data_IF_713877224493
#
_entry.id   IF_713877224493
#
_cell.length_a   1.000
_cell.length_b   1.000
_cell.length_c   1.000
_cell.angle_alpha   90.00
_cell.angle_beta   90.00
_cell.angle_gamma   90.00
#
_symmetry.space_group_name_H-M   'P 1'
#
loop_
_entity.id
_entity.type
_entity.pdbx_description
1 polymer ?
#
# COMPACT_ATOMS: atom_id res chain seq x y z
N UNK A 1 52.98 -4.23 49.22
CA UNK A 1 53.61 -4.69 48.19
C UNK A 1 53.32 -5.39 46.65
N UNK A 2 54.25 -4.81 45.61
CA UNK A 2 54.07 -5.39 44.53
C UNK A 2 53.86 -6.62 43.95
N UNK A 3 52.90 -6.88 42.74
CA UNK A 3 52.72 -7.80 42.10
C UNK A 3 52.45 -7.02 40.44
N UNK A 4 53.60 -6.67 40.17
CA UNK A 4 53.57 -6.41 38.40
C UNK A 4 54.18 -7.84 38.38
N UNK A 5 53.84 -8.45 36.88
CA UNK A 5 54.84 -9.11 35.99
C UNK A 5 53.49 -10.16 35.23
N UNK A 6 53.23 -9.37 33.70
CA UNK A 6 53.77 -10.17 32.82
C UNK A 6 53.11 -11.46 32.08
N UNK A 7 52.46 -11.25 31.21
CA UNK A 7 52.25 -12.00 30.49
C UNK A 7 52.80 -12.01 28.92
N UNK A 8 53.59 -12.24 27.98
CA UNK A 8 54.45 -12.17 27.48
C UNK A 8 54.64 -13.64 26.67
N UNK A 9 54.32 -13.92 25.73
CA UNK A 9 54.72 -15.04 24.84
C UNK A 9 53.85 -16.43 25.65
N UNK A 10 52.84 -16.44 24.41
CA UNK A 10 51.95 -17.78 23.76
C UNK A 10 52.31 -17.86 22.18
N UNK A 11 52.90 -17.82 21.66
CA UNK A 11 52.76 -17.83 19.78
C UNK A 11 52.78 -19.45 19.91
N UNK A 12 51.90 -20.14 18.80
CA UNK A 12 51.72 -21.74 18.21
C UNK A 12 49.84 -21.59 18.24
N UNK A 13 49.19 -21.61 17.26
CA UNK A 13 48.86 -22.20 16.62
C UNK A 13 47.64 -21.65 15.27
N UNK A 14 47.96 -21.70 14.26
CA UNK A 14 47.24 -21.34 13.27
C UNK A 14 45.62 -21.56 12.97
N UNK A 15 44.99 -20.84 13.89
CA UNK A 15 43.78 -20.71 13.28
C UNK A 15 43.53 -19.69 12.20
N UNK A 16 42.85 -20.02 10.99
CA UNK A 16 42.50 -20.35 9.92
C UNK A 16 41.16 -19.35 10.81
N UNK A 17 41.52 -17.89 10.37
CA UNK A 17 40.36 -17.08 10.63
C UNK A 17 39.21 -16.59 9.27
N UNK A 18 38.18 -17.78 9.37
CA UNK A 18 37.27 -17.80 8.04
C UNK A 18 36.69 -16.30 8.40
N UNK A 19 37.22 -15.17 7.12
CA UNK A 19 36.55 -14.15 6.78
C UNK A 19 35.55 -14.19 6.77
N UNK A 20 34.13 -14.37 7.22
CA UNK A 20 32.96 -14.26 6.10
C UNK A 20 32.86 -13.42 5.14
N UNK A 21 32.22 -14.40 4.08
CA UNK A 21 32.42 -14.07 2.57
C UNK A 21 31.39 -12.68 2.87
N UNK A 22 32.29 -11.31 2.21
CA UNK A 22 31.85 -9.78 2.27
C UNK A 22 30.63 -9.48 1.44
N UNK A 23 29.85 -10.73 1.40
CA UNK A 23 29.05 -10.41 0.21
C UNK A 23 27.42 -10.75 1.06
N UNK A 24 27.03 -11.14 2.35
CA UNK A 24 25.98 -11.12 3.08
C UNK A 24 25.48 -9.48 2.89
N UNK A 25 25.07 -9.07 1.71
CA UNK A 25 24.08 -7.86 1.29
C UNK A 25 23.12 -7.69 2.35
N UNK A 26 22.82 -7.09 3.94
CA UNK A 26 21.42 -7.02 3.79
C UNK A 26 20.20 -6.53 2.76
N UNK A 27 19.52 -7.36 2.07
CA UNK A 27 19.43 -6.93 1.14
C UNK A 27 18.11 -6.04 2.24
N UNK A 28 17.86 -5.04 2.41
CA UNK A 28 16.80 -4.44 2.66
C UNK A 28 15.63 -4.90 2.29
N UNK A 29 14.80 -5.01 2.99
CA UNK A 29 13.35 -5.12 2.63
C UNK A 29 12.74 -4.28 1.61
N UNK A 30 12.05 -5.19 0.42
CA UNK A 30 11.86 -3.77 -0.56
C UNK A 30 10.27 -3.52 0.00
N UNK A 31 10.70 -1.67 -0.04
CA UNK A 31 9.45 -0.80 -0.14
C UNK A 31 8.43 -2.37 -1.45
N UNK A 32 7.21 -2.18 0.05
CA UNK A 32 5.77 -2.98 -0.13
C UNK A 32 4.66 -1.82 -1.12
N UNK A 33 3.88 -1.85 -1.97
CA UNK A 33 2.92 -1.16 -2.74
C UNK A 33 1.75 -1.98 -2.17
N UNK A 34 0.34 -1.60 -1.77
CA UNK A 34 -0.54 -2.30 -0.93
C UNK A 34 -1.29 -2.01 -2.25
N UNK A 35 -2.01 -3.07 -2.89
CA UNK A 35 -2.98 -2.83 -4.00
C UNK A 35 -4.14 -3.45 -3.70
N UNK A 36 -5.54 -2.25 -3.72
CA UNK A 36 -6.83 -2.53 -3.08
C UNK A 36 -7.31 -2.94 -4.76
N UNK A 37 -8.10 -3.95 -4.98
CA UNK A 37 -8.41 -4.52 -6.24
C UNK A 37 -9.63 -5.49 -6.25
N UNK A 38 -10.47 -5.59 -7.29
CA UNK A 38 -11.44 -6.85 -7.00
C UNK A 38 -10.90 -7.76 -7.17
N UNK A 39 -12.07 -9.05 -6.43
CA UNK A 39 -11.60 -10.32 -6.17
C UNK A 39 -12.56 -10.88 -6.99
N UNK A 40 -13.33 -10.50 -8.44
CA UNK A 40 -14.05 -10.93 -9.60
C UNK A 40 -13.16 -11.29 -10.38
N UNK A 41 -13.95 -12.77 -10.96
CA UNK A 41 -13.14 -13.41 -11.91
C UNK A 41 -14.09 -13.56 -13.16
N UNK A 42 -15.05 -12.34 -13.33
CA UNK A 42 -15.64 -11.95 -14.71
C UNK A 42 -15.19 -10.70 -14.98
N UNK A 43 -14.09 -10.37 -15.12
CA UNK A 43 -14.03 -8.72 -14.95
C UNK A 43 -13.79 -9.10 -17.14
N UNK A 44 -13.29 -8.07 -17.71
CA UNK A 44 -13.14 -7.88 -19.29
C UNK A 44 -11.61 -8.00 -18.92
N UNK A 45 -11.34 -8.67 -19.88
CA UNK A 45 -9.84 -9.25 -20.59
C UNK A 45 -8.64 -7.82 -20.38
N UNK A 46 -8.96 -6.47 -20.02
CA UNK A 46 -8.47 -5.32 -19.84
C UNK A 46 -7.71 -5.09 -18.85
N UNK A 47 -8.43 -5.30 -17.84
CA UNK A 47 -8.36 -5.10 -16.39
C UNK A 47 -7.59 -6.17 -15.70
N UNK A 48 -7.48 -7.43 -16.13
CA UNK A 48 -6.15 -8.56 -15.94
C UNK A 48 -5.39 -8.20 -16.70
N UNK A 49 -5.01 -8.13 -17.69
CA UNK A 49 -3.90 -7.00 -18.64
C UNK A 49 -3.14 -6.13 -17.55
N UNK A 50 -4.36 -5.56 -17.41
CA UNK A 50 -3.64 -4.68 -16.41
C UNK A 50 -3.14 -4.50 -15.24
N UNK A 51 -3.71 -5.29 -14.27
CA UNK A 51 -3.27 -6.25 -13.03
C UNK A 51 -1.61 -6.76 -13.18
N UNK A 52 -1.49 -7.63 -14.37
CA UNK A 52 -0.35 -8.31 -14.43
C UNK A 52 0.83 -7.12 -14.86
N UNK A 53 0.38 -6.23 -15.71
CA UNK A 53 1.53 -5.17 -16.29
C UNK A 53 2.09 -4.19 -14.89
N UNK A 54 0.96 -4.06 -13.81
CA UNK A 54 1.39 -3.60 -12.78
C UNK A 54 2.10 -4.80 -11.67
N UNK A 55 1.92 -5.91 -12.38
CA UNK A 55 2.80 -7.10 -11.23
C UNK A 55 4.13 -6.67 -11.65
N UNK A 56 4.36 -7.24 -12.76
CA UNK A 56 5.41 -7.03 -13.61
C UNK A 56 6.69 -5.64 -13.13
N UNK A 57 5.57 -4.79 -13.43
CA UNK A 57 6.03 -3.04 -12.98
C UNK A 57 6.68 -3.31 -11.42
N UNK A 58 6.55 -3.63 -10.60
CA UNK A 58 6.39 -3.67 -9.23
C UNK A 58 8.04 -4.29 -9.32
N UNK A 59 8.22 -5.22 -9.67
CA UNK A 59 9.80 -5.95 -9.19
C UNK A 59 10.32 -5.02 -10.19
N UNK A 60 10.16 -4.45 -11.72
CA UNK A 60 11.20 -3.73 -12.22
C UNK A 60 11.49 -2.72 -11.25
N UNK A 61 10.85 -2.23 -10.87
CA UNK A 61 11.07 -0.90 -9.81
C UNK A 61 11.33 -1.49 -8.53
N UNK A 62 12.03 -2.79 -8.29
CA UNK A 62 12.10 -3.15 -6.78
C UNK A 62 11.61 -3.17 -6.12
N UNK A 63 10.27 -2.90 -6.34
CA UNK A 63 8.89 -3.09 -4.80
C UNK A 63 8.45 -4.45 -4.88
N UNK A 64 7.61 -4.71 -3.75
CA UNK A 64 7.25 -5.87 -3.18
C UNK A 64 5.62 -5.37 -3.25
N UNK A 65 4.68 -6.56 -3.22
CA UNK A 65 3.24 -6.32 -3.18
C UNK A 65 3.01 -6.53 -1.38
N UNK A 66 2.02 -5.69 -1.30
CA UNK A 66 1.05 -6.51 -0.12
C UNK A 66 -0.20 -6.10 -0.29
N UNK A 67 -1.25 -7.24 0.00
CA UNK A 67 -2.53 -7.15 -0.60
C UNK A 67 -3.24 -8.36 0.14
N UNK A 68 -4.64 -8.65 -0.18
CA UNK A 68 -5.89 -9.25 0.77
C UNK A 68 -5.53 -10.65 0.73
N UNK A 69 -4.28 -10.83 0.48
CA UNK A 69 -3.99 -12.19 0.57
C UNK A 69 -4.72 -13.55 -0.38
N UNK A 70 -5.84 -12.91 -0.99
CA UNK A 70 -6.71 -14.15 -2.30
C UNK A 70 -6.11 -14.49 -3.34
N UNK A 71 -6.40 -15.15 -4.11
CA UNK A 71 -5.88 -15.73 -4.94
C UNK A 71 -7.00 -15.90 -6.51
N UNK A 72 -7.62 -15.31 -5.89
CA UNK A 72 -9.48 -15.00 -6.87
C UNK A 72 -9.16 -14.03 -7.41
N UNK A 73 -9.78 -14.08 -8.92
CA UNK A 73 -9.71 -12.59 -9.48
C UNK A 73 -8.71 -11.38 -9.66
N UNK A 74 -8.85 -10.33 -10.47
CA UNK A 74 -7.33 -9.58 -10.32
C UNK A 74 -6.46 -9.33 -9.38
N UNK A 75 -7.03 -9.85 -7.70
CA UNK A 75 -5.99 -9.94 -6.65
C UNK A 75 -5.15 -10.92 -7.29
N UNK A 76 -5.71 -12.83 -7.56
CA UNK A 76 -4.56 -13.21 -7.85
C UNK A 76 -3.85 -12.93 -9.17
N UNK A 77 -4.15 -12.49 -10.18
CA UNK A 77 -3.45 -12.30 -11.18
C UNK A 77 -2.47 -10.99 -10.76
N UNK A 78 -2.69 -10.27 -10.17
CA UNK A 78 -1.41 -9.05 -9.67
C UNK A 78 -0.56 -9.59 -9.07
N UNK A 79 -0.88 -10.39 -7.52
CA UNK A 79 -0.30 -11.61 -7.09
C UNK A 79 0.88 -12.38 -7.99
N UNK A 80 0.39 -13.53 -8.68
CA UNK A 80 1.10 -14.12 -9.55
C UNK A 80 1.87 -13.21 -10.60
N UNK A 81 1.72 -12.67 -11.06
CA UNK A 81 2.47 -11.16 -12.17
C UNK A 81 3.84 -11.08 -11.21
N UNK A 82 3.69 -10.57 -9.69
CA UNK A 82 4.96 -10.33 -8.61
C UNK A 82 5.60 -11.92 -8.74
N UNK A 83 5.26 -12.94 -8.55
CA UNK A 83 5.90 -13.88 -8.17
C UNK A 83 6.66 -14.64 -9.31
N UNK A 84 5.85 -14.83 -10.51
CA UNK A 84 5.99 -15.29 -11.73
C UNK A 84 7.43 -13.99 -11.96
N UNK A 85 7.86 -12.65 -11.63
CA UNK A 85 9.05 -12.24 -11.92
C UNK A 85 9.72 -12.12 -11.01
N UNK A 86 9.87 -13.01 -10.25
CA UNK A 86 10.86 -12.75 -8.96
C UNK A 86 10.55 -11.74 -7.82
N UNK A 87 9.61 -11.40 -7.45
CA UNK A 87 9.10 -10.67 -6.84
C UNK A 87 8.85 -10.95 -5.24
N UNK A 88 8.55 -10.01 -4.14
CA UNK A 88 8.02 -10.31 -2.67
C UNK A 88 6.83 -9.97 -2.57
N UNK A 89 6.04 -11.06 -1.78
CA UNK A 89 4.01 -11.20 -2.23
C UNK A 89 4.17 -11.23 -0.36
N UNK A 90 3.42 -10.43 0.35
CA UNK A 90 2.94 -10.49 1.35
C UNK A 90 1.45 -10.27 0.90
N UNK A 91 0.85 -11.24 1.79
CA UNK A 91 -0.70 -11.81 1.36
C UNK A 91 -1.57 -11.60 3.20
N UNK A 92 -2.54 -10.82 3.41
CA UNK A 92 -2.95 -10.67 4.32
C UNK A 92 -4.62 -11.09 4.10
N UNK A 93 -4.80 -12.25 4.96
CA UNK A 93 -5.80 -12.77 4.88
C UNK A 93 -6.88 -13.16 6.27
N UNK A 94 -8.60 -12.92 6.38
CA UNK A 94 -9.00 -13.01 7.25
C UNK A 94 -8.82 -14.91 7.15
N UNK A 95 -9.34 -15.34 8.41
CA UNK A 95 -9.68 -17.16 8.39
C UNK A 95 -10.74 -17.43 7.55
N UNK A 96 -11.56 -16.87 7.91
CA UNK A 96 -12.82 -16.74 7.18
C UNK A 96 -13.38 -16.51 5.92
N UNK A 97 -12.35 -15.84 5.17
CA UNK A 97 -12.06 -15.92 3.95
C UNK A 97 -10.97 -16.60 3.18
N UNK A 98 -10.02 -17.62 4.00
CA UNK A 98 -9.51 -18.27 3.14
C UNK A 98 -10.24 -19.28 2.19
N UNK A 99 -10.84 -19.82 2.01
CA UNK A 99 -11.50 -20.77 1.40
C UNK A 99 -12.45 -19.69 0.33
N UNK A 100 -13.13 -18.82 0.24
CA UNK A 100 -13.90 -17.78 -0.23
C UNK A 100 -12.87 -17.12 -1.20
N UNK A 101 -11.60 -16.35 -0.75
CA UNK A 101 -10.88 -15.82 -1.77
C UNK A 101 -9.82 -16.73 -2.66
N UNK A 102 -9.58 -17.84 -2.04
CA UNK A 102 -8.45 -19.00 -2.38
C UNK A 102 -7.60 -18.88 -2.08
N UNK A 103 -6.66 -18.38 -0.85
CA UNK A 103 -5.58 -18.52 -0.35
C UNK A 103 -4.78 -18.30 -0.64
N UNK A 104 -3.75 -17.29 -1.22
CA UNK A 104 -2.40 -17.34 -2.25
C UNK A 104 -1.58 -18.28 -1.45
N UNK A 105 -1.23 -19.38 -1.18
CA UNK A 105 -0.23 -20.07 -0.59
C UNK A 105 1.12 -20.01 -1.02
N UNK A 106 1.63 -19.50 -2.58
CA UNK A 106 2.85 -18.96 -3.42
C UNK A 106 3.38 -17.44 -2.40
N UNK A 107 2.65 -16.79 -1.50
CA UNK A 107 3.07 -15.90 -1.47
C UNK A 107 4.22 -16.05 -0.30
N UNK A 108 5.13 -15.04 -0.34
CA UNK A 108 6.39 -15.17 0.72
C UNK A 108 6.05 -15.29 1.77
N UNK A 109 5.19 -14.22 2.57
CA UNK A 109 4.50 -14.25 3.47
C UNK A 109 3.06 -14.09 3.45
N UNK A 110 2.37 -15.59 3.99
CA UNK A 110 0.38 -15.17 3.82
C UNK A 110 0.33 -14.77 5.65
N UNK A 111 -0.52 -14.01 5.81
CA UNK A 111 -0.61 -13.35 7.65
C UNK A 111 -2.24 -14.03 7.29
N UNK A 112 -2.19 -14.96 8.50
CA UNK A 112 -3.75 -14.96 8.87
C UNK A 112 -4.18 -14.29 9.95
N UNK A 113 -5.62 -13.61 9.85
CA UNK A 113 -5.93 -12.80 11.14
C UNK A 113 -7.85 -13.08 11.42
N UNK A 114 -7.88 -12.58 12.32
CA UNK A 114 -9.58 -13.21 12.52
C UNK A 114 -10.05 -12.25 12.20
N UNK A 115 -9.54 -11.17 11.92
CA UNK A 115 -10.60 -9.71 11.59
C UNK A 115 -10.66 -9.39 10.28
N UNK A 116 -11.35 -8.89 9.44
CA UNK A 116 -11.61 -7.74 8.04
C UNK A 116 -10.90 -6.42 8.87
N UNK A 117 -11.15 -5.77 10.14
CA UNK A 117 -10.63 -4.44 10.54
C UNK A 117 -9.03 -5.04 10.76
N UNK A 118 -8.53 -5.93 11.19
CA UNK A 118 -6.64 -6.56 11.62
C UNK A 118 -6.23 -6.60 9.89
N UNK A 119 -6.88 -7.47 9.44
CA UNK A 119 -6.58 -6.97 7.83
C UNK A 119 -6.34 -6.01 7.28
N UNK A 120 -6.78 -4.94 7.44
CA UNK A 120 -6.39 -3.62 6.73
C UNK A 120 -5.57 -2.77 7.45
N UNK A 121 -5.53 -2.93 9.00
CA UNK A 121 -4.84 -2.34 9.74
C UNK A 121 -2.94 -2.54 9.41
N UNK A 122 -3.16 -3.87 9.40
CA UNK A 122 -1.48 -4.83 9.10
C UNK A 122 -1.59 -4.37 7.39
N UNK A 123 -2.02 -4.30 6.30
CA UNK A 123 -2.04 -3.99 5.25
C UNK A 123 -1.24 -2.54 5.21
N UNK A 124 -2.35 -1.87 5.86
CA UNK A 124 -1.83 0.01 6.04
C UNK A 124 -0.54 -0.21 6.78
N UNK A 125 -0.18 -0.60 7.28
CA UNK A 125 0.97 -0.65 8.49
C UNK A 125 2.46 -0.89 7.55
N UNK A 126 2.42 -2.61 7.07
CA UNK A 126 3.07 -2.87 5.85
C UNK A 126 3.47 -2.07 4.85
N UNK A 127 2.50 -1.26 4.14
CA UNK A 127 2.59 -0.65 2.87
C UNK A 127 3.96 0.88 2.96
N UNK A 128 4.33 0.99 1.79
CA UNK A 128 4.71 2.24 1.54
C UNK A 128 3.98 3.45 0.92
N UNK A 129 3.39 2.78 -0.17
CA UNK A 129 2.05 3.32 -0.72
C UNK A 129 1.04 2.69 -1.24
N UNK A 130 0.43 3.02 -1.33
CA UNK A 130 -1.37 2.47 -1.78
C UNK A 130 -1.70 2.38 -3.12
N UNK A 131 -2.46 1.56 -4.21
CA UNK A 131 -3.06 1.93 -5.01
C UNK A 131 -4.43 1.30 -5.56
N UNK A 132 -5.37 1.77 -6.17
CA UNK A 132 -6.74 1.36 -6.08
C UNK A 132 -6.76 0.88 -7.79
N UNK A 133 -7.05 -0.25 -7.99
CA UNK A 133 -7.15 -0.49 -9.41
C UNK A 133 -8.83 -0.53 -9.78
N UNK A 134 -9.38 -0.74 -10.41
CA UNK A 134 -11.05 -0.92 -10.23
C UNK A 134 -11.34 -2.11 -9.91
N UNK A 135 -12.36 -1.92 -8.71
CA UNK A 135 -13.10 -2.82 -7.81
C UNK A 135 -14.63 -3.07 -7.69
N UNK A 136 -14.89 -3.34 -6.72
CA UNK A 136 -16.12 -3.42 -5.70
C UNK A 136 -16.43 -2.70 -5.03
N UNK A 137 -17.18 -3.32 -4.11
CA UNK A 137 -17.78 -2.26 -2.81
C UNK A 137 -16.68 -2.55 -2.06
N UNK A 138 -16.13 -3.88 -1.99
CA UNK A 138 -14.77 -3.97 -0.64
C UNK A 138 -13.94 -2.99 -1.18
N UNK A 139 -13.46 -2.79 -2.12
CA UNK A 139 -11.76 -2.25 -2.96
C UNK A 139 -12.35 -0.84 -2.95
N UNK A 140 -13.67 0.04 -2.77
CA UNK A 140 -13.87 1.11 -2.35
C UNK A 140 -14.17 1.49 -0.87
N UNK A 141 -14.42 0.26 0.01
CA UNK A 141 -14.11 0.63 1.55
C UNK A 141 -12.71 0.81 1.67
N UNK A 142 -12.00 0.10 1.30
CA UNK A 142 -10.55 0.21 1.26
C UNK A 142 -9.92 1.22 1.12
N UNK A 143 -10.13 2.17 -0.47
CA UNK A 143 -9.97 2.89 -0.28
C UNK A 143 -10.50 4.03 0.11
N UNK A 144 -11.79 4.33 0.63
CA UNK A 144 -12.40 5.33 1.28
C UNK A 144 -11.39 5.63 2.87
N UNK A 145 -11.18 4.41 3.43
CA UNK A 145 -10.58 4.01 4.62
C UNK A 145 -9.38 4.81 4.97
N UNK A 146 -8.37 4.60 3.71
CA UNK A 146 -7.05 4.92 3.42
C UNK A 146 -7.15 6.54 3.23
N UNK A 147 -7.81 7.11 2.03
CA UNK A 147 -8.36 7.93 1.87
C UNK A 147 -8.77 9.06 2.87
N UNK A 148 -9.48 8.18 3.74
CA UNK A 148 -9.84 9.21 5.06
C UNK A 148 -8.57 9.15 6.23
N UNK A 149 -7.70 8.24 6.50
CA UNK A 149 -6.65 7.88 7.45
C UNK A 149 -5.56 9.08 6.76
N UNK A 150 -5.58 9.49 5.16
CA UNK A 150 -4.43 10.29 4.99
C UNK A 150 -5.14 11.70 5.42
N UNK A 151 -6.29 11.89 4.98
CA UNK A 151 -7.28 13.20 5.41
C UNK A 151 -6.81 13.71 6.89
N UNK A 152 -7.17 12.47 7.61
CA UNK A 152 -6.64 12.70 9.15
C UNK A 152 -5.54 13.04 9.59
N UNK A 153 -4.29 12.88 8.80
CA UNK A 153 -2.39 12.62 8.89
C UNK A 153 -2.43 12.06 10.03
N UNK A 154 -2.95 10.90 10.21
CA UNK A 154 -2.60 9.50 9.87
C UNK A 154 -1.76 8.82 9.39
N UNK A 155 -1.40 9.14 8.04
CA UNK A 155 -0.73 8.54 7.19
C UNK A 155 -0.31 9.84 6.21
N UNK A 156 0.68 9.48 5.76
CA UNK A 156 1.83 10.29 4.49
C UNK A 156 1.96 9.83 3.61
N UNK A 157 1.56 8.20 3.35
CA UNK A 157 2.07 7.40 2.59
C UNK A 157 1.42 7.93 1.19
N UNK A 158 1.74 7.96 -0.32
CA UNK A 158 1.27 7.87 -1.40
C UNK A 158 -0.05 7.26 -1.47
N UNK A 159 -0.99 7.58 -1.88
CA UNK A 159 -2.53 6.89 -2.31
C UNK A 159 -2.74 7.27 -3.80
N UNK A 160 -3.37 6.02 -4.68
CA UNK A 160 -3.33 6.59 -5.87
C UNK A 160 -4.56 5.62 -6.52
N UNK A 161 -5.51 6.78 -7.03
CA UNK A 161 -6.72 5.36 -7.79
C UNK A 161 -6.22 6.07 -9.43
N UNK A 162 -6.91 4.57 -9.57
CA UNK A 162 -6.23 4.18 -11.19
C UNK A 162 -7.80 4.49 -11.82
N UNK A 163 -7.87 5.44 -12.57
CA UNK A 163 -9.36 5.49 -13.45
C UNK A 163 -9.21 4.58 -14.65
N UNK A 164 -8.65 4.05 -14.74
CA UNK A 164 -8.67 2.98 -16.36
C UNK A 164 -10.31 3.09 -16.62
N UNK A 165 -9.88 3.81 -18.01
CA UNK A 165 -11.12 3.75 -19.09
C UNK A 165 -12.26 4.36 -18.54
N UNK A 166 -11.99 5.37 -17.21
CA UNK A 166 -13.05 6.31 -17.14
C UNK A 166 -13.84 5.44 -15.68
N UNK A 167 -13.45 4.14 -15.37
CA UNK A 167 -14.32 3.04 -14.44
C UNK A 167 -14.36 4.12 -12.88
N UNK A 168 -14.03 5.32 -12.36
CA UNK A 168 -14.03 6.02 -11.45
C UNK A 168 -14.52 7.36 -11.54
N UNK A 169 -14.92 7.77 -12.78
CA UNK A 169 -15.68 9.09 -13.22
C UNK A 169 -16.58 9.05 -12.56
N UNK A 170 -17.68 8.36 -12.27
CA UNK A 170 -19.21 8.71 -11.17
C UNK A 170 -18.69 9.12 -9.86
N UNK A 171 -17.49 8.44 -9.11
CA UNK A 171 -17.20 8.50 -8.17
C UNK A 171 -16.23 9.92 -7.62
N UNK A 172 -15.21 10.34 -9.03
CA UNK A 172 -14.63 11.64 -8.94
C UNK A 172 -15.78 13.07 -9.02
N UNK A 173 -17.19 12.61 -9.74
CA UNK A 173 -18.20 13.28 -10.15
C UNK A 173 -18.78 13.49 -8.43
N UNK A 174 -18.77 12.70 -7.71
CA UNK A 174 -19.28 12.60 -6.67
C UNK A 174 -18.31 13.44 -5.64
N UNK A 175 -17.18 12.76 -5.58
CA UNK A 175 -16.38 13.42 -4.65
C UNK A 175 -16.61 15.47 -5.24
N UNK A 176 -16.77 15.76 -6.41
CA UNK A 176 -16.61 17.27 -6.84
C UNK A 176 -17.85 17.84 -6.17
N UNK A 177 -18.93 16.91 -6.74
CA UNK A 177 -20.39 17.44 -5.95
C UNK A 177 -20.07 17.31 -4.24
N UNK A 178 -19.14 17.24 -3.44
CA UNK A 178 -19.08 17.17 -1.83
C UNK A 178 -18.49 17.90 -1.54
N UNK A 179 -17.58 18.75 -2.32
CA UNK A 179 -16.93 19.92 -2.44
C UNK A 179 -17.76 20.82 -2.87
N UNK A 180 -18.41 21.26 -4.28
CA UNK A 180 -19.44 22.38 -4.56
C UNK A 180 -20.71 22.33 -3.46
N UNK A 181 -21.11 21.28 -2.50
CA UNK A 181 -22.33 21.23 -1.92
C UNK A 181 -21.73 21.63 -0.38
N UNK A 182 -20.32 21.90 -0.20
CA UNK A 182 -19.31 21.87 1.19
C UNK A 182 -19.76 21.25 2.00
N UNK A 183 -20.14 19.85 2.06
CA UNK A 183 -19.87 18.89 2.40
C UNK A 183 -18.64 18.66 3.21
N UNK A 184 -17.67 19.19 2.24
CA UNK A 184 -16.26 18.78 2.26
C UNK A 184 -15.63 20.07 2.22
N UNK A 185 -14.18 21.01 2.67
CA UNK A 185 -13.39 21.69 2.20
C UNK A 185 -12.93 21.56 1.12
N UNK A 186 -12.45 22.47 0.39
CA UNK A 186 -11.37 21.91 -1.03
C UNK A 186 -10.36 21.21 -0.63
N UNK A 187 -9.65 20.56 -1.75
CA UNK A 187 -8.49 20.06 -1.08
C UNK A 187 -9.17 18.06 -1.27
N UNK A 188 -9.57 17.73 -1.43
CA UNK A 188 -10.14 16.36 -1.74
C UNK A 188 -8.90 15.48 -2.83
N UNK A 189 -8.15 16.58 -3.90
CA UNK A 189 -7.64 16.58 -4.83
C UNK A 189 -6.15 16.59 -4.40
N UNK A 190 -5.53 17.31 -3.12
CA UNK A 190 -4.63 16.97 -2.54
C UNK A 190 -4.47 15.32 -1.65
N UNK A 191 -5.87 14.90 -1.41
CA UNK A 191 -5.33 13.58 -0.57
C UNK A 191 -4.96 12.64 -1.19
N UNK A 192 -5.47 12.23 -2.72
CA UNK A 192 -5.20 10.88 -3.57
C UNK A 192 -4.94 11.08 -5.02
N UNK A 193 -3.97 10.62 -5.98
CA UNK A 193 -3.80 10.99 -6.91
C UNK A 193 -4.63 10.70 -8.10
N UNK A 194 -5.00 10.95 -9.11
CA UNK A 194 -5.76 10.05 -9.98
C UNK A 194 -4.53 9.52 -11.29
N UNK A 195 -4.53 8.50 -11.38
CA UNK A 195 -3.59 7.88 -12.61
C UNK A 195 -4.56 7.08 -14.05
N UNK A 196 -4.28 8.02 -14.79
CA UNK A 196 -5.59 6.88 -15.79
C UNK A 196 -5.30 5.65 -16.64
N UNK A 197 -3.87 5.21 -15.90
CA UNK A 197 -3.79 3.61 -16.41
C UNK A 197 -2.25 3.20 -15.30
N UNK A 198 -2.13 2.00 -15.18
CA UNK A 198 -1.24 1.45 -14.12
C UNK A 198 0.25 1.94 -14.54
N UNK A 199 0.91 2.35 -15.68
CA UNK A 199 1.84 2.95 -16.42
C UNK A 199 1.98 4.66 -15.09
N UNK A 200 1.25 5.20 -14.97
CA UNK A 200 1.58 6.20 -14.57
C UNK A 200 1.20 7.04 -13.01
N UNK A 201 1.05 5.50 -12.57
CA UNK A 201 0.87 5.60 -11.14
C UNK A 201 2.40 5.99 -10.21
N UNK A 202 3.50 5.64 -11.02
CA UNK A 202 4.25 5.70 -11.00
C UNK A 202 5.53 7.09 -10.10
N UNK A 203 4.65 8.13 -11.01
CA UNK A 203 5.08 9.54 -11.12
C UNK A 203 4.68 10.28 -9.58
N UNK A 204 3.46 9.57 -9.21
CA UNK A 204 2.79 9.80 -7.38
C UNK A 204 3.24 9.16 -6.49
N UNK A 205 3.81 7.57 -6.61
CA UNK A 205 4.02 6.79 -5.75
C UNK A 205 5.69 7.46 -5.92
N UNK A 206 6.57 7.40 -6.47
CA UNK A 206 7.62 7.78 -6.05
C UNK A 206 8.26 9.26 -6.23
N UNK A 207 7.59 10.53 -6.61
CA UNK A 207 7.44 11.62 -6.12
C UNK A 207 6.07 12.14 -6.09
N UNK A 208 5.19 11.77 -4.65
CA UNK A 208 4.23 12.18 -4.24
C UNK A 208 4.48 13.63 -3.82
N UNK A 209 2.85 13.87 -4.00
CA UNK A 209 2.61 15.79 -3.94
C UNK A 209 2.86 16.20 -2.09
N UNK A 210 3.86 16.84 -1.80
CA UNK A 210 3.67 17.11 -0.49
C UNK A 210 2.07 17.33 0.13
N UNK A 211 1.60 16.63 1.17
CA UNK A 211 0.48 16.91 1.72
C UNK A 211 0.57 17.35 3.27
N UNK A 212 -0.44 18.61 3.12
CA UNK A 212 -0.68 19.29 4.85
C UNK A 212 -1.91 19.12 5.21
N UNK A 213 -2.37 18.46 6.19
CA UNK A 213 -3.16 18.14 7.24
C UNK A 213 -3.85 19.60 7.23
N UNK A 214 -2.86 20.78 7.36
CA UNK A 214 -2.96 21.86 8.46
C UNK A 214 -3.57 22.46 7.05
N UNK A 215 -3.51 22.17 5.81
CA UNK A 215 -4.44 23.05 4.68
C UNK A 215 -5.74 22.64 4.59
N UNK A 216 -6.08 21.39 4.67
CA UNK A 216 -7.03 20.90 4.65
C UNK A 216 -8.09 21.04 6.13
N UNK A 217 -7.32 21.05 7.38
CA UNK A 217 -7.99 20.95 8.42
C UNK A 217 -8.13 22.36 8.82
N UNK A 218 -8.92 23.27 8.36
CA UNK A 218 -9.54 24.52 8.85
C UNK A 218 -10.76 24.53 9.41
N UNK A 219 -10.31 24.73 10.87
CA UNK A 219 -11.99 24.61 11.61
C UNK A 219 -12.66 25.69 10.82
N UNK A 220 -13.78 24.95 11.12
CA UNK A 220 -14.98 25.50 10.13
C UNK A 220 -15.41 26.57 11.85
N UNK A 221 -15.16 28.52 11.10
CA UNK A 221 -15.75 29.40 12.07
C UNK A 221 -17.30 28.75 12.37
N UNK A 222 -17.36 29.19 13.38
CA UNK A 222 -19.26 29.61 13.68
C UNK A 222 -19.86 29.97 12.46
N UNK A 223 -20.69 29.42 12.32
CA UNK A 223 -21.63 30.54 11.57
C UNK A 223 -21.86 31.84 12.28
N UNK A 224 -21.68 32.68 11.70
CA UNK A 224 -23.08 33.92 12.88
C UNK A 224 -23.98 33.80 12.75
N UNK A 225 -24.66 33.51 14.10
CA UNK A 225 -25.77 33.72 14.41
C UNK A 225 -26.42 34.42 14.02
N UNK A 226 -28.27 33.82 13.40
CA UNK A 226 -28.42 34.67 12.45
C UNK A 226 -29.05 35.78 13.91
N UNK A 227 -28.90 36.92 13.58
CA UNK A 227 -29.21 38.32 14.43
C UNK A 227 -30.72 38.11 14.16
N UNK A 228 -31.03 37.98 15.48
CA UNK A 228 -32.12 37.59 15.58
C UNK A 228 -33.18 39.87 15.27
N UNK A 229 -33.58 39.80 14.32
CA UNK A 229 -34.55 40.78 13.61
C UNK A 229 -35.44 40.95 15.00
N UNK A 230 -35.33 41.83 15.58
CA UNK A 230 -36.19 42.27 16.40
C UNK A 230 -37.12 43.37 16.00
#
# INVERSE_FOLDING_TARGET
MNWGQSWAEARFFGLWMFKPPESCFFQSMPKLLCVYCSSSSRLEPKYYEAGERLGRALVTRGWGLVYGGGNAGLMGVVARAVKESGGHVVGIIPDFMIERELAFHAADELITVPTMRERKRLMAERADAFVTLPGGIGTLEEFSEIMTERYLNLTHKPVVLVNQDGFYDDLLRFFDRMVAERFKSTGLADIFSVASCVEDIWVHVENPRPFSADAIWRPLKPSASPETAG
#
